data_IF_681852301173
#
_entry.id   IF_681852301173
#
_cell.length_a   1.000
_cell.length_b   1.000
_cell.length_c   1.000
_cell.angle_alpha   90.00
_cell.angle_beta   90.00
_cell.angle_gamma   90.00
#
_symmetry.space_group_name_H-M   'P 1'
#
loop_
_entity.id
_entity.type
_entity.pdbx_description
1 polymer ?
#
# COMPACT_ATOMS: atom_id res chain seq x y z
N UNK A 1 6.69 -5.78 -33.65
CA UNK A 1 7.98 -5.25 -32.28
C UNK A 1 8.04 -4.11 -32.03
N UNK A 2 7.64 -3.20 -32.95
CA UNK A 2 6.61 -1.75 -31.81
C UNK A 2 6.11 -1.77 -30.50
N UNK A 3 5.02 -2.88 -30.76
CA UNK A 3 4.55 -3.32 -29.30
C UNK A 3 5.45 -3.99 -28.21
N UNK A 4 5.94 -5.04 -28.68
CA UNK A 4 7.35 -5.32 -27.48
C UNK A 4 8.17 -4.47 -27.35
N UNK A 5 8.79 -3.13 -27.85
CA UNK A 5 9.42 -2.44 -27.47
C UNK A 5 8.75 -1.42 -26.07
N UNK A 6 7.89 -0.98 -26.33
CA UNK A 6 6.84 -0.42 -25.27
C UNK A 6 6.90 -1.22 -24.16
N UNK A 7 6.43 -2.74 -24.16
CA UNK A 7 6.29 -3.07 -22.98
C UNK A 7 7.82 -3.56 -22.08
N UNK A 8 8.77 -3.56 -22.93
CA UNK A 8 10.05 -3.52 -22.55
C UNK A 8 10.31 -2.17 -21.96
N UNK A 9 10.20 -0.96 -22.43
CA UNK A 9 10.79 0.21 -22.20
C UNK A 9 9.63 0.39 -20.77
N UNK A 10 7.86 -0.29 -20.72
CA UNK A 10 7.64 -0.27 -19.16
C UNK A 10 8.09 -0.85 -18.39
N UNK A 11 8.65 -2.49 -18.64
CA UNK A 11 9.37 -3.08 -17.67
C UNK A 11 10.38 -2.38 -16.98
N UNK A 12 11.86 -1.74 -17.65
CA UNK A 12 12.44 -1.02 -17.41
C UNK A 12 12.18 -0.21 -16.13
N UNK A 13 11.23 0.96 -17.13
CA UNK A 13 10.84 1.78 -16.59
C UNK A 13 10.45 1.59 -14.95
N UNK A 14 9.44 0.24 -14.86
CA UNK A 14 8.96 -0.03 -13.31
C UNK A 14 10.17 -0.18 -12.52
N UNK A 15 11.46 -0.65 -13.15
CA UNK A 15 12.32 -1.08 -11.98
C UNK A 15 13.03 0.31 -10.82
N UNK A 16 12.44 1.18 -11.90
CA UNK A 16 13.11 2.52 -10.53
C UNK A 16 12.04 2.13 -9.03
N UNK A 17 10.84 1.96 -9.14
CA UNK A 17 10.01 2.01 -8.03
C UNK A 17 10.85 1.08 -6.32
N UNK A 18 12.13 -0.01 -7.20
CA UNK A 18 13.01 -0.40 -6.10
C UNK A 18 13.79 0.75 -5.33
N UNK A 19 13.91 2.18 -5.92
CA UNK A 19 14.42 2.84 -5.25
C UNK A 19 13.94 3.86 -4.65
N UNK A 20 12.31 3.73 -4.86
CA UNK A 20 11.59 4.13 -3.66
C UNK A 20 11.62 3.60 -2.31
N UNK A 21 12.09 4.02 -1.14
CA UNK A 21 12.39 4.14 0.34
C UNK A 21 11.21 4.10 1.42
N UNK A 22 10.49 2.99 2.19
CA UNK A 22 9.34 3.25 2.50
C UNK A 22 9.86 3.92 4.42
N UNK A 23 8.81 3.92 4.89
CA UNK A 23 8.97 4.17 6.15
C UNK A 23 9.22 3.17 7.12
N UNK A 24 8.58 2.27 6.43
CA UNK A 24 8.73 0.59 7.25
C UNK A 24 9.36 0.02 7.35
N UNK A 25 10.21 -0.79 8.00
CA UNK A 25 11.38 -1.84 8.00
C UNK A 25 10.84 -2.94 8.43
N UNK A 26 11.66 -3.70 7.44
CA UNK A 26 11.71 -5.22 7.18
C UNK A 26 11.54 -6.09 8.65
N UNK A 27 10.72 -7.24 8.75
CA UNK A 27 10.37 -7.55 10.01
C UNK A 27 12.01 -7.45 11.15
N UNK A 28 13.32 -8.37 10.66
CA UNK A 28 14.40 -8.15 11.03
C UNK A 28 15.24 -6.87 11.26
N UNK A 29 14.07 -5.94 11.11
CA UNK A 29 14.40 -4.27 11.73
C UNK A 29 15.82 -4.06 11.09
N UNK A 30 16.37 -4.59 10.36
CA UNK A 30 17.79 -4.64 9.57
C UNK A 30 17.75 -2.96 8.71
N UNK A 31 17.28 -3.19 7.93
CA UNK A 31 16.31 -1.87 7.32
C UNK A 31 15.62 -2.03 6.51
N UNK A 32 14.84 -0.26 6.04
CA UNK A 32 13.57 0.32 5.54
C UNK A 32 13.12 -0.75 4.16
N UNK A 33 12.15 -1.12 4.04
CA UNK A 33 11.74 -1.43 2.61
C UNK A 33 11.59 -0.88 1.62
N UNK A 34 11.30 -0.83 0.23
CA UNK A 34 11.20 -0.50 -1.01
C UNK A 34 9.76 -0.76 -1.39
N UNK A 35 9.02 0.08 -2.30
CA UNK A 35 7.75 -0.40 -2.84
C UNK A 35 7.64 -1.71 -3.58
N UNK A 36 8.77 -1.99 -4.30
CA UNK A 36 8.42 -3.21 -5.14
C UNK A 36 8.81 -4.67 -3.95
N UNK A 37 9.01 -4.29 -2.51
CA UNK A 37 9.37 -5.27 -1.49
C UNK A 37 7.79 -5.54 -1.31
N UNK A 38 7.51 -4.61 -0.91
CA UNK A 38 5.90 -4.06 -0.27
C UNK A 38 5.20 -4.91 -1.01
N UNK A 39 5.06 -4.17 -2.68
CA UNK A 39 3.92 -4.53 -3.39
C UNK A 39 4.24 -5.91 -3.84
N UNK A 40 4.88 -6.53 -3.88
CA UNK A 40 5.13 -8.52 -3.47
C UNK A 40 4.40 -8.98 -2.27
N UNK A 41 4.97 -8.11 -1.39
CA UNK A 41 4.58 -8.61 -0.16
C UNK A 41 2.64 -8.49 -0.13
N UNK A 42 2.60 -7.68 -0.64
CA UNK A 42 0.89 -7.62 -0.89
C UNK A 42 0.13 -8.53 -1.71
N UNK A 43 0.81 -9.03 -2.81
CA UNK A 43 0.16 -9.69 -3.68
C UNK A 43 0.53 -11.34 -3.07
N UNK A 44 1.26 -11.43 -2.45
CA UNK A 44 1.18 -12.85 -1.58
C UNK A 44 0.47 -13.00 -0.76
N UNK A 45 0.52 -11.83 0.43
CA UNK A 45 -0.84 -11.82 0.99
C UNK A 45 -2.26 -11.86 0.53
N UNK A 46 -2.36 -11.04 -0.36
CA UNK A 46 -3.83 -11.36 -1.29
C UNK A 46 -4.08 -12.79 -1.91
N UNK A 47 -3.39 -13.83 -1.88
CA UNK A 47 -3.49 -15.58 -2.11
C UNK A 47 -3.80 -16.18 -1.08
N UNK A 48 -2.72 -15.53 -0.17
CA UNK A 48 -3.13 -16.18 1.45
C UNK A 48 -4.29 -15.64 2.31
N UNK A 49 -5.01 -14.69 2.05
CA UNK A 49 -6.03 -14.22 3.13
C UNK A 49 -7.00 -13.62 2.44
N UNK A 50 -7.10 -13.80 1.13
CA UNK A 50 -8.42 -13.85 0.47
C UNK A 50 -9.71 -14.41 0.98
N UNK A 51 -9.54 -15.20 2.20
CA UNK A 51 -11.05 -16.31 3.03
C UNK A 51 -11.17 -15.32 4.01
N UNK A 52 -10.62 -13.72 4.42
CA UNK A 52 -11.01 -13.30 5.26
C UNK A 52 -11.55 -11.58 4.66
N UNK A 53 -11.34 -11.84 3.45
CA UNK A 53 -12.32 -10.81 2.83
C UNK A 53 -13.66 -10.75 3.06
N UNK A 54 -14.41 -9.43 3.26
CA UNK A 54 -15.77 -9.48 3.87
C UNK A 54 -16.60 -9.89 2.38
N UNK A 55 -16.84 -9.60 1.69
CA UNK A 55 -16.82 -10.04 0.50
C UNK A 55 -15.74 -11.10 -0.63
N UNK A 56 -16.68 -11.44 -1.77
CA UNK A 56 -15.68 -12.23 -2.34
C UNK A 56 -15.13 -11.21 -3.54
N UNK A 57 -14.23 -11.79 -3.81
CA UNK A 57 -13.33 -10.79 -4.74
C UNK A 57 -12.53 -12.15 -5.57
N UNK A 58 -12.28 -11.32 -7.07
CA UNK A 58 -11.50 -11.85 -8.16
C UNK A 58 -9.93 -11.31 -7.67
N UNK A 59 -9.10 -12.14 -7.01
CA UNK A 59 -7.35 -12.73 -7.24
C UNK A 59 -6.53 -11.87 -8.34
N UNK A 60 -7.67 -12.48 -9.94
CA UNK A 60 -6.73 -12.19 -10.91
C UNK A 60 -7.12 -10.31 -11.15
N UNK A 61 -7.95 -9.79 -10.49
CA UNK A 61 -7.87 -8.15 -10.58
C UNK A 61 -7.11 -7.74 -8.79
N UNK A 62 -7.04 -8.33 -7.77
CA UNK A 62 -6.62 -8.00 -6.40
C UNK A 62 -4.96 -7.87 -6.73
N UNK A 63 -4.70 -9.16 -7.56
CA UNK A 63 -2.92 -9.25 -7.56
C UNK A 63 -2.64 -8.06 -8.52
N UNK A 64 -2.95 -8.09 -9.46
CA UNK A 64 -2.34 -6.83 -10.33
C UNK A 64 -2.77 -5.66 -9.93
N UNK A 65 -3.34 -5.40 -8.78
CA UNK A 65 -3.87 -4.25 -8.45
C UNK A 65 -2.48 -3.85 -7.44
N UNK A 66 -2.69 -4.94 -6.73
CA UNK A 66 -1.54 -4.21 -5.44
C UNK A 66 -0.16 -4.24 -5.91
N UNK A 67 0.34 -4.78 -7.40
CA UNK A 67 1.12 -5.08 -7.89
C UNK A 67 1.70 -3.40 -8.66
N UNK A 68 0.52 -2.95 -9.13
CA UNK A 68 1.19 -1.27 -9.34
C UNK A 68 0.60 -0.32 -8.60
N UNK A 69 -0.43 -0.54 -7.67
CA UNK A 69 -0.76 0.84 -7.11
C UNK A 69 0.37 1.83 -6.59
N UNK A 70 1.42 1.89 -6.37
CA UNK A 70 2.48 2.31 -6.06
C UNK A 70 3.44 2.67 -7.47
N UNK A 71 3.34 2.06 -8.24
CA UNK A 71 4.32 2.58 -9.27
C UNK A 71 4.33 4.01 -9.59
N UNK A 72 3.15 4.88 -9.32
CA UNK A 72 2.72 6.06 -9.83
C UNK A 72 4.03 7.09 -8.54
N UNK A 73 4.24 6.63 -7.50
CA UNK A 73 5.68 7.31 -6.94
C UNK A 73 6.90 7.68 -7.52
N UNK A 74 6.86 6.16 -8.02
CA UNK A 74 8.35 7.49 -9.44
C UNK A 74 8.67 8.20 -9.51
N UNK A 75 7.10 8.83 -10.12
CA UNK A 75 7.49 10.54 -10.37
C UNK A 75 7.02 10.89 -8.92
N UNK A 76 5.85 10.60 -8.52
CA UNK A 76 5.17 11.28 -7.56
C UNK A 76 6.27 11.44 -5.86
N UNK A 77 6.38 10.22 -5.93
CA UNK A 77 7.39 9.87 -4.33
C UNK A 77 6.66 9.25 -3.38
N UNK A 78 6.94 8.76 -2.68
CA UNK A 78 5.90 7.83 -1.60
C UNK A 78 6.06 9.31 -0.73
N UNK A 79 5.08 9.13 -0.34
CA UNK A 79 4.37 9.87 0.79
C UNK A 79 3.70 9.42 2.48
N UNK A 80 4.96 10.03 3.26
CA UNK A 80 4.60 9.24 4.50
C UNK A 80 3.24 9.49 4.70
N UNK A 81 2.62 7.82 5.52
CA UNK A 81 1.07 8.04 5.35
C UNK A 81 0.70 9.24 6.74
N UNK A 82 1.65 9.30 7.50
CA UNK A 82 1.05 10.52 8.73
C UNK A 82 1.95 12.14 8.11
N UNK A 83 2.26 12.01 7.22
CA UNK A 83 2.60 13.53 6.75
C UNK A 83 1.32 14.40 6.00
N UNK A 84 0.74 15.06 6.81
CA UNK A 84 -0.20 15.89 6.12
C UNK A 84 -0.18 16.96 4.84
N UNK A 85 0.91 17.42 5.22
CA UNK A 85 1.39 18.29 4.11
C UNK A 85 1.68 17.84 2.68
N UNK A 86 2.19 16.39 2.41
CA UNK A 86 2.26 15.72 1.69
C UNK A 86 0.75 15.11 1.15
N UNK A 87 -0.11 15.14 1.82
CA UNK A 87 -1.36 14.57 1.29
C UNK A 87 -1.46 15.56 0.68
N UNK A 88 -1.85 16.68 0.90
CA UNK A 88 -2.74 17.92 0.32
C UNK A 88 -2.30 18.26 -1.41
N UNK A 89 -1.28 17.52 -1.98
CA UNK A 89 -0.51 17.38 -3.17
C UNK A 89 -0.65 16.65 -3.79
N UNK A 90 -0.91 15.48 -3.12
CA UNK A 90 -0.60 13.71 -3.63
C UNK A 90 -1.11 13.55 -4.88
N UNK A 91 -2.41 13.48 -4.51
CA UNK A 91 -3.70 12.96 -5.70
C UNK A 91 -3.28 13.67 -6.98
N UNK A 92 -2.94 15.61 -6.95
CA UNK A 92 -2.72 15.48 -8.37
C UNK A 92 -1.31 15.18 -8.94
N UNK A 93 -0.37 14.62 -8.06
CA UNK A 93 1.26 14.91 -8.48
C UNK A 93 1.11 12.69 -9.42
N UNK A 94 0.17 12.17 -8.22
CA UNK A 94 -0.18 10.91 -8.45
C UNK A 94 -0.64 10.67 -10.09
N UNK A 95 -1.79 11.31 -10.23
CA UNK A 95 -2.72 11.62 -11.73
C UNK A 95 -1.57 12.04 -12.40
N UNK A 96 -0.87 13.04 -12.45
CA UNK A 96 -0.14 13.24 -13.36
C UNK A 96 1.30 12.13 -14.08
N UNK A 97 1.49 11.38 -12.64
CA UNK A 97 2.12 10.17 -12.74
C UNK A 97 1.42 9.27 -13.37
N UNK A 98 0.50 8.66 -12.81
CA UNK A 98 -0.32 7.92 -13.72
C UNK A 98 -0.34 7.93 -15.10
N UNK A 99 -0.74 8.93 -15.62
CA UNK A 99 -0.74 9.25 -17.18
C UNK A 99 0.31 9.10 -17.98
N UNK A 100 1.61 9.59 -17.17
CA UNK A 100 3.07 9.21 -17.79
C UNK A 100 3.19 7.61 -17.87
N UNK A 101 3.42 6.83 -16.76
CA UNK A 101 3.69 6.04 -16.60
C UNK A 101 3.15 5.02 -17.50
N UNK A 102 1.78 5.10 -17.32
CA UNK A 102 0.70 4.07 -18.44
C UNK A 102 1.14 4.31 -19.63
N UNK A 103 1.06 5.33 -19.65
CA UNK A 103 1.14 5.88 -21.44
C UNK A 103 2.31 5.00 -22.64
N UNK A 104 3.58 4.82 -21.10
CA UNK A 104 4.89 3.66 -22.00
C UNK A 104 4.10 2.91 -22.47
N UNK A 105 3.14 1.70 -22.14
CA UNK A 105 2.84 0.95 -22.61
C UNK A 105 1.92 0.88 -24.29
N UNK A 106 1.75 0.09 -24.84
CA UNK A 106 0.49 -0.07 -25.80
C UNK A 106 -1.10 0.24 -25.10
N UNK A 107 -2.09 1.12 -26.04
CA UNK A 107 -2.83 1.73 -25.46
C UNK A 107 -4.00 1.09 -24.51
N UNK A 108 -4.11 -0.38 -25.02
CA UNK A 108 -5.06 -1.13 -24.36
C UNK A 108 -4.69 -1.74 -23.23
N UNK A 109 -3.21 -1.91 -22.96
CA UNK A 109 -2.85 -2.44 -21.90
C UNK A 109 -2.52 -0.89 -20.64
N UNK A 110 -1.86 0.12 -21.48
CA UNK A 110 -1.51 1.11 -20.62
C UNK A 110 -3.58 1.58 -20.26
N UNK A 111 -4.42 1.66 -20.84
CA UNK A 111 -5.39 1.86 -20.66
C UNK A 111 -6.05 0.90 -19.01
N UNK A 112 -5.79 -0.31 -19.41
CA UNK A 112 -6.54 -1.45 -18.48
C UNK A 112 -5.66 -1.55 -17.18
N UNK A 113 -4.16 -0.88 -17.35
CA UNK A 113 -3.54 -0.93 -15.71
C UNK A 113 -3.93 0.37 -15.29
N UNK A 114 -4.18 1.42 -15.65
CA UNK A 114 -4.59 3.02 -15.46
C UNK A 114 -5.99 2.56 -14.47
N UNK A 115 -7.18 1.61 -15.34
CA UNK A 115 -8.27 1.78 -14.78
C UNK A 115 -8.19 0.63 -13.58
N UNK A 116 -7.39 -0.03 -13.42
CA UNK A 116 -7.07 -0.63 -12.27
C UNK A 116 -6.35 0.11 -10.71
N UNK A 117 -5.34 1.34 -11.50
CA UNK A 117 -4.85 1.62 -10.18
C UNK A 117 -6.37 2.99 -10.13
N UNK A 118 -6.70 3.82 -10.83
CA UNK A 118 -8.14 4.31 -10.45
C UNK A 118 -9.28 3.75 -9.68
N UNK A 119 -9.50 2.28 -10.07
CA UNK A 119 -10.51 1.83 -9.53
C UNK A 119 -9.40 1.54 -7.69
N UNK A 120 -8.31 1.19 -7.63
CA UNK A 120 -7.94 0.95 -6.05
C UNK A 120 -7.78 2.25 -5.41
N UNK A 121 -7.66 3.73 -5.93
CA UNK A 121 -7.59 4.67 -5.33
C UNK A 121 -9.46 5.70 -5.05
N UNK A 122 -10.20 4.93 -5.84
CA UNK A 122 -11.41 5.19 -5.67
C UNK A 122 -12.03 4.44 -4.75
N UNK A 123 -11.71 3.47 -4.24
CA UNK A 123 -12.08 2.31 -2.68
C UNK A 123 -13.52 2.29 -2.60
N UNK A 124 -14.16 1.74 -4.39
CA UNK A 124 -15.74 1.33 -4.25
C UNK A 124 -15.33 0.03 -3.74
N UNK A 125 -14.95 -0.93 -5.02
CA UNK A 125 -15.03 -2.10 -4.98
C UNK A 125 -14.79 -3.27 -4.05
N UNK A 126 -15.17 -4.19 -4.04
CA UNK A 126 -14.49 -5.39 -3.03
C UNK A 126 -13.42 -5.62 -3.16
N UNK A 127 -12.82 -5.73 -4.37
CA UNK A 127 -11.06 -5.81 -4.98
C UNK A 127 -10.54 -4.80 -4.30
N UNK A 128 -10.92 -3.27 -4.73
CA UNK A 128 -10.53 -2.21 -4.16
C UNK A 128 -10.24 -2.24 -2.49
N UNK A 129 -11.53 -2.67 -1.71
CA UNK A 129 -11.76 -2.29 -0.33
C UNK A 129 -10.76 -3.71 -0.18
N UNK A 130 -10.62 -4.61 -0.53
CA UNK A 130 -9.64 -5.33 0.01
C UNK A 130 -7.94 -5.29 -0.31
N UNK A 131 -7.70 -5.02 -1.37
CA UNK A 131 -6.48 -4.37 -1.57
C UNK A 131 -6.03 -3.14 -0.88
N UNK A 132 -6.46 -2.78 -0.15
CA UNK A 132 -6.06 -0.99 0.87
C UNK A 132 -6.44 -2.15 1.95
N UNK A 133 -7.39 -3.22 2.38
CA UNK A 133 -6.90 -3.81 3.94
C UNK A 133 -5.36 -4.44 3.90
N UNK A 134 -4.82 -5.14 2.51
CA UNK A 134 -3.64 -5.56 2.53
C UNK A 134 -2.31 -4.28 2.67
N UNK A 135 -2.75 -3.40 2.19
CA UNK A 135 -2.09 -2.21 2.14
C UNK A 135 -1.77 -1.35 3.64
N UNK A 136 -2.50 -1.20 3.92
CA UNK A 136 -2.69 -1.33 5.40
C UNK A 136 -2.89 -2.19 6.76
N UNK A 137 -2.96 -3.26 6.25
CA UNK A 137 -2.08 -4.32 7.04
C UNK A 137 -0.39 -4.88 7.55
N UNK A 138 0.20 -4.63 6.18
CA UNK A 138 1.25 -5.41 5.78
C UNK A 138 2.25 -4.45 6.67
N UNK A 139 2.44 -2.99 6.47
CA UNK A 139 3.50 -2.17 7.39
C UNK A 139 2.68 -2.35 8.84
N UNK A 140 1.78 -2.81 9.22
CA UNK A 140 1.52 -2.73 10.68
C UNK A 140 1.93 -3.89 11.38
N UNK A 141 1.71 -5.47 10.71
CA UNK A 141 2.71 -6.67 10.62
C UNK A 141 3.76 -6.30 11.25
N UNK A 142 4.56 -5.76 10.42
CA UNK A 142 6.32 -5.53 10.17
C UNK A 142 6.59 -4.77 10.64
N UNK A 143 6.30 -3.65 11.26
CA UNK A 143 6.27 -2.55 12.50
C UNK A 143 6.20 -3.60 13.61
N UNK A 144 4.87 -4.38 14.06
CA UNK A 144 4.92 -5.59 14.65
C UNK A 144 5.76 -6.53 15.06
N UNK A 145 6.53 -6.40 13.75
CA UNK A 145 7.88 -7.98 13.84
C UNK A 145 9.23 -7.05 14.20
N UNK A 146 9.25 -5.98 13.81
CA UNK A 146 10.39 -4.87 14.25
C UNK A 146 9.89 -4.50 15.23
N UNK A 147 9.35 -5.19 16.35
CA UNK A 147 9.23 -4.46 17.71
C UNK A 147 8.80 -3.01 18.14
N UNK A 148 7.80 -2.44 16.97
CA UNK A 148 7.58 -1.06 16.62
C UNK A 148 8.35 -0.03 16.59
N UNK A 149 9.67 -0.49 15.98
CA UNK A 149 10.15 0.43 16.22
C UNK A 149 10.59 1.96 15.06
N UNK A 150 9.45 1.59 13.84
CA UNK A 150 9.03 2.85 13.39
C UNK A 150 8.34 3.69 13.57
N UNK A 151 7.61 3.10 15.01
CA UNK A 151 6.39 4.05 15.78
C UNK A 151 6.78 4.76 17.05
N UNK A 152 7.69 4.01 17.43
CA UNK A 152 9.12 4.66 18.30
C UNK A 152 9.61 6.05 18.08
N UNK A 153 10.23 5.78 16.77
CA UNK A 153 11.22 6.36 16.02
C UNK A 153 10.47 8.19 15.86
N UNK A 154 9.18 7.23 15.43
CA UNK A 154 8.36 9.17 14.79
C UNK A 154 7.02 9.47 16.10
N UNK A 155 7.15 8.81 17.09
CA UNK A 155 6.46 9.37 17.80
C UNK A 155 4.64 8.75 17.74
N UNK A 156 4.50 7.98 17.08
CA UNK A 156 2.72 7.78 16.46
C UNK A 156 2.22 7.56 17.48
N UNK A 157 0.91 8.10 17.49
CA UNK A 157 -0.28 8.52 18.47
C UNK A 157 -1.45 6.89 17.27
N UNK A 158 -1.95 6.84 18.43
CA UNK A 158 -3.48 5.75 18.23
C UNK A 158 -4.25 6.26 16.97
N UNK A 159 -4.34 7.69 17.53
CA UNK A 159 -5.96 8.43 16.70
C UNK A 159 -4.98 8.80 14.94
N UNK A 160 -3.59 8.89 14.90
CA UNK A 160 -3.26 8.60 13.69
C UNK A 160 -3.76 7.20 13.18
N UNK A 161 -3.22 6.34 13.70
CA UNK A 161 -3.16 4.41 13.25
C UNK A 161 -4.70 4.72 12.68
N UNK A 162 -5.83 4.84 13.92
CA UNK A 162 -7.19 4.66 13.40
C UNK A 162 -7.62 5.37 12.59
N UNK A 163 -7.34 6.76 12.30
CA UNK A 163 -7.61 7.64 11.32
C UNK A 163 -7.01 7.02 9.59
N UNK A 164 -6.07 6.32 9.65
CA UNK A 164 -5.55 6.28 8.20
C UNK A 164 -6.25 4.22 8.24
N UNK A 165 -6.93 4.06 9.09
CA UNK A 165 -7.20 2.89 8.98
C UNK A 165 -8.51 2.56 8.84
N UNK A 166 -9.48 3.91 9.00
CA UNK A 166 -10.89 4.02 9.69
C UNK A 166 -11.93 3.45 8.55
N UNK A 167 -11.16 2.73 7.74
CA UNK A 167 -12.48 2.01 6.70
C UNK A 167 -11.75 0.38 6.23
N UNK A 168 -10.52 0.05 6.98
CA UNK A 168 -10.30 -1.43 6.81
C UNK A 168 -11.22 -2.17 6.87
N UNK A 169 -11.80 -2.18 8.24
CA UNK A 169 -13.20 -2.71 8.67
C UNK A 169 -14.09 -3.27 7.64
N UNK A 170 -14.37 -2.21 6.50
CA UNK A 170 -15.42 -2.26 5.22
C UNK A 170 -14.93 -3.68 4.38
N UNK A 171 -13.51 -3.76 4.19
CA UNK A 171 -12.98 -5.07 3.13
C UNK A 171 -12.59 -6.24 4.17
N UNK A 172 -12.28 -6.03 5.26
CA UNK A 172 -12.35 -7.11 6.44
C UNK A 172 -12.38 -6.63 7.92
N UNK A 173 -13.08 -7.52 8.20
CA UNK A 173 -13.54 -7.04 9.42
C UNK A 173 -12.72 -7.77 10.76
N UNK A 174 -12.51 -9.17 10.13
CA UNK A 174 -10.98 -10.24 10.76
C UNK A 174 -9.44 -9.78 10.82
N UNK A 175 -9.46 -8.92 9.94
CA UNK A 175 -8.31 -8.62 9.39
C UNK A 175 -8.26 -6.95 10.30
N UNK A 176 -8.91 -6.41 10.40
CA UNK A 176 -9.18 -5.18 11.18
C UNK A 176 -8.91 -5.33 12.69
N UNK A 177 -9.90 -6.57 13.06
CA UNK A 177 -10.02 -7.16 14.49
C UNK A 177 -8.27 -7.39 15.01
N UNK A 178 -7.58 -8.17 14.02
CA UNK A 178 -5.50 -8.93 14.42
C UNK A 178 -5.08 -7.41 14.28
N UNK A 179 -5.30 -6.15 13.53
CA UNK A 179 -4.89 -5.07 13.54
C UNK A 179 -4.57 -4.62 15.08
N UNK A 180 -6.09 -4.65 15.44
CA UNK A 180 -6.32 -3.79 16.48
C UNK A 180 -5.51 -4.36 17.75
N UNK A 181 -5.15 -5.44 17.65
CA UNK A 181 -4.79 -6.70 18.79
C UNK A 181 -3.40 -6.14 18.49
N UNK A 182 -2.48 -6.01 17.53
CA UNK A 182 -1.74 -5.35 17.33
C UNK A 182 -1.19 -4.01 18.12
N UNK A 183 -2.24 -3.01 17.48
CA UNK A 183 -1.87 -1.41 18.15
C UNK A 183 -2.11 -1.47 19.23
N UNK A 184 -3.15 -2.32 20.20
CA UNK A 184 -2.84 -2.57 21.56
C UNK A 184 -2.01 -3.19 22.38
N UNK A 185 -1.15 -4.03 21.69
CA UNK A 185 0.16 -4.73 22.46
C UNK A 185 1.38 -3.44 22.45
N UNK A 186 1.13 -2.84 21.29
CA UNK A 186 2.36 -1.80 20.96
C UNK A 186 1.92 -0.38 21.85
N UNK A 187 0.88 0.02 22.38
CA UNK A 187 0.58 0.93 23.23
C UNK A 187 1.21 0.13 24.75
N UNK A 188 0.57 -0.81 24.89
CA UNK A 188 1.07 -1.37 26.18
C UNK A 188 2.53 -1.19 26.61
N UNK A 189 3.51 -1.71 25.28
CA UNK A 189 4.69 -1.68 25.66
C UNK A 189 5.55 -0.25 25.10
N UNK A 190 4.60 0.68 25.05
CA UNK A 190 4.84 2.23 24.98
C UNK A 190 5.46 2.59 23.63
N UNK A 191 5.25 1.88 22.54
CA UNK A 191 5.72 2.15 21.48
C UNK A 191 5.03 3.40 20.66
N UNK A 192 3.55 3.42 20.97
CA UNK A 192 2.23 4.28 20.38
C UNK A 192 2.08 4.54 21.79
N UNK A 193 1.93 5.81 21.18
CA UNK A 193 1.21 7.01 22.23
C UNK A 193 -0.80 6.77 22.27
N UNK A 194 -1.17 6.60 23.58
CA UNK A 194 -2.53 6.75 23.51
C UNK A 194 -2.89 7.80 23.70
N UNK A 195 -3.58 8.80 22.87
CA UNK A 195 -3.87 9.80 22.82
C UNK A 195 -5.45 9.82 23.08
N UNK A 196 -6.01 8.90 22.96
CA UNK A 196 -7.72 8.48 22.39
C UNK A 196 -8.38 7.86 24.30
N UNK A 197 -7.53 8.31 25.06
CA UNK A 197 -8.45 8.04 26.14
C UNK A 197 -9.49 9.05 26.86
#
# INVERSE_FOLDING_TARGET
>A
MERLRQQMEFIVEVDKVKNIMRQTYLSDAGRKENDAEHSWHLALMAVLLKEYSNEEVDLSKVVPMVLIHDLVEIDAGDTYAYDEAGAATKEAREKKAAERIFSILPQEQGKWLRELWEEFEAYETAEAKFAHVLDNCQPLMLNDAANGRSWAEHGVKKSQIYKRNRYTKDGSEKIWEYMQEIVQKHIEQGHIIDDMQ
#
